data_IF_663067795139
#
_entry.id   IF_663067795139
#
_cell.length_a   1.000
_cell.length_b   1.000
_cell.length_c   1.000
_cell.angle_alpha   90.00
_cell.angle_beta   90.00
_cell.angle_gamma   90.00
#
_symmetry.space_group_name_H-M   'P 1'
#
loop_
_entity.id
_entity.type
_entity.pdbx_description
1 polymer ?
#
# COMPACT_ATOMS: atom_id res chain seq x y z
N UNK A 1 -23.91 33.83 -40.82
CA UNK A 1 -22.32 34.43 -40.13
C UNK A 1 -21.75 33.57 -39.30
N UNK A 2 -20.94 32.93 -40.05
CA UNK A 2 -20.21 32.09 -39.86
C UNK A 2 -18.72 32.54 -39.07
N UNK A 3 -17.83 31.37 -38.45
CA UNK A 3 -16.66 31.66 -37.58
C UNK A 3 -16.71 32.35 -36.17
N UNK A 4 -16.35 31.31 -35.93
CA UNK A 4 -14.70 31.23 -34.56
C UNK A 4 -15.24 30.01 -33.36
N UNK A 5 -14.58 29.30 -33.21
CA UNK A 5 -14.40 28.54 -32.07
C UNK A 5 -13.72 26.88 -33.30
N UNK A 6 -12.40 27.74 -33.13
CA UNK A 6 -11.40 26.65 -33.24
C UNK A 6 -10.33 26.44 -32.36
N UNK A 7 -10.16 26.01 -31.33
CA UNK A 7 -9.03 25.93 -30.25
C UNK A 7 -8.64 24.76 -29.44
N UNK A 8 -7.83 24.17 -31.37
CA UNK A 8 -7.14 22.51 -30.30
C UNK A 8 -6.51 22.59 -29.34
N UNK A 9 -6.84 22.41 -27.85
CA UNK A 9 -5.84 22.24 -27.28
C UNK A 9 -5.08 20.85 -27.11
N UNK A 10 -3.20 21.03 -27.62
CA UNK A 10 -2.48 19.84 -27.52
C UNK A 10 -2.56 19.46 -26.07
N UNK A 11 -2.37 17.86 -26.01
CA UNK A 11 -2.67 17.21 -25.08
C UNK A 11 -1.49 17.68 -24.07
N UNK A 12 -1.19 18.25 -22.77
CA UNK A 12 0.09 17.89 -21.93
C UNK A 12 0.77 16.96 -21.72
N UNK A 13 0.92 15.79 -22.24
CA UNK A 13 1.40 14.65 -22.36
C UNK A 13 2.82 14.82 -22.57
N UNK A 14 2.93 15.80 -23.64
CA UNK A 14 4.45 15.97 -24.24
C UNK A 14 5.36 16.50 -23.71
N UNK A 15 5.11 17.04 -22.68
CA UNK A 15 6.02 18.25 -21.84
C UNK A 15 6.57 17.33 -20.63
N UNK A 16 5.63 16.27 -19.96
CA UNK A 16 6.13 15.50 -18.88
C UNK A 16 6.87 14.12 -19.37
N UNK A 17 6.37 13.84 -20.83
CA UNK A 17 7.68 12.57 -21.46
C UNK A 17 8.97 13.37 -21.97
N UNK A 18 9.22 14.68 -21.91
CA UNK A 18 10.40 15.16 -22.66
C UNK A 18 11.38 15.63 -21.02
N UNK A 19 10.52 16.07 -20.24
CA UNK A 19 11.56 16.41 -19.14
C UNK A 19 11.51 14.88 -18.27
N UNK A 20 11.03 13.89 -18.69
CA UNK A 20 11.60 12.63 -17.97
C UNK A 20 12.72 11.95 -18.76
N UNK A 21 12.72 12.05 -20.25
CA UNK A 21 13.44 11.55 -21.19
C UNK A 21 15.11 12.80 -20.79
N UNK A 22 15.04 14.04 -20.29
CA UNK A 22 16.07 14.44 -19.95
C UNK A 22 16.82 14.20 -18.87
N UNK A 23 16.16 13.52 -18.03
CA UNK A 23 16.07 13.35 -16.53
C UNK A 23 17.04 11.81 -16.87
N UNK A 24 16.44 11.61 -17.52
CA UNK A 24 16.87 9.40 -18.04
C UNK A 24 18.36 9.71 -18.17
N UNK A 25 18.71 10.52 -18.86
CA UNK A 25 20.13 10.89 -20.15
C UNK A 25 21.05 11.06 -18.85
N UNK A 26 21.00 11.81 -18.10
CA UNK A 26 21.96 12.29 -17.16
C UNK A 26 22.09 11.54 -15.47
N UNK A 27 21.36 10.18 -15.66
CA UNK A 27 21.27 8.64 -15.14
C UNK A 27 22.03 7.89 -15.17
N UNK A 28 22.69 7.68 -13.88
CA UNK A 28 24.27 5.93 -14.20
C UNK A 28 23.06 5.10 -14.90
N UNK A 29 24.18 4.67 -16.19
CA UNK A 29 24.04 3.26 -16.96
C UNK A 29 23.21 2.05 -16.72
N UNK A 30 22.87 1.62 -15.74
CA UNK A 30 22.51 1.04 -14.89
C UNK A 30 21.24 1.14 -14.57
N UNK A 31 20.95 2.16 -13.65
CA UNK A 31 19.56 3.08 -13.23
C UNK A 31 18.82 3.11 -14.58
N UNK A 32 19.13 3.75 -15.87
CA UNK A 32 18.51 3.68 -17.23
C UNK A 32 18.24 2.47 -17.54
N UNK A 33 18.78 1.24 -17.46
CA UNK A 33 18.26 -0.06 -17.79
C UNK A 33 17.21 -0.47 -17.25
N UNK A 34 17.23 -0.41 -16.14
CA UNK A 34 16.40 -0.81 -14.83
C UNK A 34 15.24 0.05 -15.22
N UNK A 35 15.17 1.15 -15.22
CA UNK A 35 13.72 2.22 -15.75
C UNK A 35 13.57 2.00 -17.03
N UNK A 36 14.10 1.48 -17.88
CA UNK A 36 13.90 1.22 -19.20
C UNK A 36 13.19 -0.17 -19.09
N UNK A 37 13.41 -0.86 -18.47
CA UNK A 37 13.10 -2.22 -18.23
C UNK A 37 11.59 -2.24 -17.92
N UNK A 38 11.25 -1.36 -16.59
CA UNK A 38 10.42 -1.55 -15.69
C UNK A 38 8.86 -0.09 -17.24
N UNK A 39 9.50 0.22 -17.76
CA UNK A 39 8.89 1.22 -18.28
C UNK A 39 8.20 0.33 -19.77
N UNK A 40 9.08 -0.56 -20.35
CA UNK A 40 8.72 -1.49 -21.34
C UNK A 40 7.78 -2.32 -20.95
N UNK A 41 8.14 -3.15 -19.49
CA UNK A 41 7.01 -3.95 -18.69
C UNK A 41 5.81 -3.25 -18.39
N UNK A 42 5.64 -1.99 -17.87
CA UNK A 42 4.30 -1.60 -17.72
C UNK A 42 3.76 -1.30 -19.06
N UNK A 43 4.15 -0.90 -20.05
CA UNK A 43 3.46 -0.80 -21.53
C UNK A 43 3.16 -2.17 -22.15
N UNK A 44 3.73 -2.78 -21.74
CA UNK A 44 3.78 -4.68 -22.21
C UNK A 44 2.09 -4.41 -21.49
N UNK A 45 2.29 -4.39 -19.88
CA UNK A 45 1.03 -4.78 -19.39
C UNK A 45 -0.56 -4.21 -19.84
N UNK A 46 -0.13 -3.11 -20.24
CA UNK A 46 -1.14 -1.70 -20.81
C UNK A 46 -1.78 -2.45 -21.96
N UNK A 47 -0.47 -3.03 -23.12
CA UNK A 47 -1.23 -3.16 -24.22
C UNK A 47 -2.03 -4.32 -24.27
N UNK A 48 -1.53 -5.60 -23.67
CA UNK A 48 -2.31 -7.12 -22.99
C UNK A 48 -3.92 -6.66 -22.41
N UNK A 49 -3.88 -5.51 -21.33
CA UNK A 49 -4.91 -5.32 -20.73
C UNK A 49 -5.93 -4.56 -21.79
N UNK A 50 -5.25 -3.48 -22.91
CA UNK A 50 -6.32 -2.88 -23.73
C UNK A 50 -6.46 -4.11 -25.10
N UNK A 51 -5.63 -4.57 -25.10
CA UNK A 51 -6.30 -5.80 -26.31
C UNK A 51 -7.53 -6.40 -25.75
N UNK A 52 -7.08 -7.06 -24.12
CA UNK A 52 -8.32 -8.12 -23.39
C UNK A 52 -9.37 -7.41 -23.43
N UNK A 53 -9.69 -5.89 -23.38
CA UNK A 53 -10.82 -4.95 -23.08
C UNK A 53 -11.26 -5.14 -24.55
N UNK A 54 -10.96 -4.89 -25.74
CA UNK A 54 -11.43 -4.88 -27.01
C UNK A 54 -12.27 -6.14 -27.74
N UNK A 55 -11.66 -7.10 -26.99
CA UNK A 55 -12.18 -8.48 -28.01
C UNK A 55 -13.64 -9.03 -27.14
N UNK A 56 -13.58 -8.51 -25.90
CA UNK A 56 -14.96 -9.16 -25.17
C UNK A 56 -16.36 -8.38 -25.79
N UNK A 57 -17.67 -9.32 -25.94
CA UNK A 57 -19.05 -9.11 -25.58
C UNK A 57 -19.25 -7.89 -24.21
N UNK A 58 -20.09 -6.72 -24.85
CA UNK A 58 -20.24 -5.64 -23.46
C UNK A 58 -20.32 -6.23 -22.43
N UNK A 59 -21.60 -7.25 -22.12
CA UNK A 59 -21.74 -7.41 -20.50
C UNK A 59 -20.61 -8.48 -20.10
N UNK A 60 -19.90 -8.97 -20.73
CA UNK A 60 -18.67 -9.81 -20.40
C UNK A 60 -17.41 -9.24 -19.74
N UNK A 61 -16.89 -7.93 -21.13
CA UNK A 61 -15.89 -7.46 -20.17
C UNK A 61 -16.04 -6.65 -18.61
N UNK A 62 -17.77 -6.31 -18.25
CA UNK A 62 -17.74 -5.45 -17.43
C UNK A 62 -17.34 -6.61 -15.83
N UNK A 63 -17.42 -7.67 -15.89
CA UNK A 63 -17.10 -8.20 -14.76
C UNK A 63 -15.80 -8.85 -14.26
N UNK A 64 -15.13 -8.99 -15.72
CA UNK A 64 -13.76 -9.25 -15.63
C UNK A 64 -12.82 -8.00 -15.41
N UNK A 65 -13.00 -6.52 -15.68
CA UNK A 65 -12.71 -5.68 -15.66
C UNK A 65 -12.15 -5.35 -14.15
N UNK A 66 -12.71 -5.30 -13.11
CA UNK A 66 -12.89 -5.16 -11.34
C UNK A 66 -12.22 -6.12 -10.95
N UNK A 67 -12.11 -7.35 -11.17
CA UNK A 67 -11.20 -8.89 -10.99
C UNK A 67 -9.75 -8.25 -11.25
N UNK A 68 -9.39 -7.56 -12.64
CA UNK A 68 -8.05 -6.82 -13.03
C UNK A 68 -7.30 -6.12 -12.35
N UNK A 69 -8.46 -4.89 -11.76
CA UNK A 69 -7.33 -4.55 -10.58
C UNK A 69 -6.96 -5.12 -9.53
N UNK A 70 -7.20 -5.82 -8.70
CA UNK A 70 -6.99 -6.30 -7.91
C UNK A 70 -5.89 -7.26 -8.25
N UNK A 71 -5.83 -7.97 -9.28
CA UNK A 71 -5.03 -9.11 -10.11
C UNK A 71 -3.77 -7.86 -10.43
N UNK A 72 -3.86 -6.53 -10.93
CA UNK A 72 -2.55 -5.69 -11.18
C UNK A 72 -2.19 -5.64 -10.37
N UNK A 73 -2.75 -5.41 -8.82
CA UNK A 73 -2.13 -4.99 -7.61
C UNK A 73 -1.33 -6.25 -7.12
N UNK A 74 -2.06 -7.61 -7.50
CA UNK A 74 -1.08 -8.80 -7.06
C UNK A 74 0.24 -8.91 -7.90
N UNK A 75 -0.13 -8.54 -9.29
CA UNK A 75 0.91 -8.65 -9.81
C UNK A 75 2.48 -7.69 -8.88
N UNK A 76 2.29 -7.18 -8.05
CA UNK A 76 3.47 -6.00 -7.49
C UNK A 76 4.40 -7.54 -6.36
N UNK A 77 3.10 -8.08 -6.00
CA UNK A 77 3.74 -9.21 -4.86
C UNK A 77 4.95 -9.89 -5.44
N UNK A 78 5.49 -10.71 -6.18
CA UNK A 78 6.69 -11.24 -7.15
C UNK A 78 7.68 -10.00 -7.06
N UNK A 79 7.27 -8.54 -7.30
CA UNK A 79 8.30 -7.39 -7.36
C UNK A 79 9.11 -7.34 -5.97
N UNK A 80 7.91 -7.52 -5.18
CA UNK A 80 8.35 -7.44 -3.50
C UNK A 80 9.08 -8.44 -2.50
N UNK A 81 9.13 -9.36 -3.45
CA UNK A 81 9.75 -10.40 -2.99
C UNK A 81 11.58 -10.58 -3.36
N UNK A 82 11.90 -9.81 -4.72
CA UNK A 82 12.57 -9.57 -5.33
C UNK A 82 13.51 -8.60 -4.51
N UNK A 83 12.59 -7.36 -3.82
CA UNK A 83 13.17 -6.19 -3.25
C UNK A 83 13.67 -6.57 -2.13
N UNK A 84 12.61 -7.79 -1.21
CA UNK A 84 13.24 -8.33 -0.16
C UNK A 84 14.91 -8.78 -0.02
N UNK A 85 14.73 -9.47 -1.56
CA UNK A 85 16.70 -10.03 -2.10
C UNK A 85 17.62 -8.67 -1.47
N UNK A 86 16.86 -7.35 -2.33
CA UNK A 86 17.72 -6.82 -1.98
C UNK A 86 18.10 -5.92 -0.79
N UNK A 87 16.88 -5.97 -0.21
CA UNK A 87 17.24 -5.64 1.34
C UNK A 87 18.17 -5.79 2.10
N UNK A 88 18.44 -7.31 1.86
CA UNK A 88 19.45 -8.05 2.40
C UNK A 88 21.04 -7.23 2.64
N UNK A 89 20.94 -6.66 2.05
CA UNK A 89 22.70 -6.34 1.25
C UNK A 89 22.50 -4.88 2.30
N UNK A 90 20.94 -4.22 2.64
CA UNK A 90 20.94 -3.14 3.16
C UNK A 90 21.05 -3.48 5.42
N UNK A 91 20.70 -4.54 5.42
CA UNK A 91 20.37 -5.16 6.75
C UNK A 91 21.74 -4.50 7.88
N UNK A 92 22.89 -4.69 7.39
CA UNK A 92 24.46 -4.10 8.04
C UNK A 92 23.57 -2.76 8.38
N UNK A 93 23.10 -1.96 7.50
CA UNK A 93 23.35 -0.78 7.86
C UNK A 93 22.02 0.19 8.40
N UNK A 94 20.84 -0.79 8.44
CA UNK A 94 19.39 -0.55 8.91
C UNK A 94 19.21 -0.71 10.21
N UNK A 95 20.12 -1.63 10.57
CA UNK A 95 19.83 -2.85 11.88
C UNK A 95 20.79 -2.93 12.69
N UNK A 96 20.82 -1.72 13.89
CA UNK A 96 21.88 -1.86 15.21
C UNK A 96 21.65 -3.17 15.70
N UNK A 97 20.63 -4.39 16.01
CA UNK A 97 21.28 -5.57 16.57
C UNK A 97 22.05 -6.54 15.21
N UNK A 98 22.06 -6.07 14.00
CA UNK A 98 23.02 -7.05 13.04
C UNK A 98 24.83 -6.76 13.98
N UNK A 99 25.24 -5.55 13.73
CA UNK A 99 26.52 -5.26 14.87
C UNK A 99 26.41 -5.51 16.25
N UNK A 100 25.49 -5.27 17.05
CA UNK A 100 24.98 -5.32 18.69
C UNK A 100 23.67 -6.00 18.79
N UNK A 101 23.77 -7.32 19.10
CA UNK A 101 22.70 -7.91 19.20
C UNK A 101 22.32 -7.56 20.76
N UNK A 102 21.02 -7.43 21.02
CA UNK A 102 20.43 -7.08 22.26
C UNK A 102 20.39 -8.78 23.25
N UNK A 103 20.93 -8.34 24.41
CA UNK A 103 21.04 -9.69 25.47
C UNK A 103 19.30 -10.30 25.79
N UNK A 104 19.39 -11.40 25.30
CA UNK A 104 17.69 -12.19 25.02
C UNK A 104 17.11 -12.04 24.07
N UNK A 105 17.30 -11.59 22.99
CA UNK A 105 16.82 -11.46 21.93
C UNK A 105 17.87 -12.02 20.72
N UNK A 106 18.54 -12.81 21.10
CA UNK A 106 19.83 -12.96 20.05
C UNK A 106 19.05 -13.80 19.31
N UNK A 107 18.02 -14.90 19.75
CA UNK A 107 17.99 -16.01 19.27
C UNK A 107 16.53 -15.95 18.11
N UNK A 108 15.79 -14.24 18.45
CA UNK A 108 14.88 -13.82 17.27
C UNK A 108 15.66 -12.54 16.29
N UNK A 109 16.22 -11.72 16.99
CA UNK A 109 16.85 -11.10 15.96
C UNK A 109 18.54 -11.88 16.02
N UNK A 110 18.52 -12.35 14.32
CA UNK A 110 19.39 -12.80 14.13
C UNK A 110 19.06 -13.26 12.22
N UNK A 111 20.36 -12.66 11.81
CA UNK A 111 20.19 -12.16 10.60
C UNK A 111 19.97 -13.28 9.70
N UNK A 112 20.39 -14.73 9.95
CA UNK A 112 19.55 -15.97 9.10
C UNK A 112 18.17 -16.21 9.54
N UNK A 113 17.77 -16.33 10.53
CA UNK A 113 16.34 -16.54 11.10
C UNK A 113 15.70 -15.38 10.62
N UNK A 114 15.63 -13.84 10.74
CA UNK A 114 15.11 -13.09 9.78
C UNK A 114 14.96 -13.23 8.22
N UNK A 115 15.86 -13.18 7.39
CA UNK A 115 16.13 -13.13 6.26
C UNK A 115 15.21 -14.39 5.75
N UNK A 116 16.37 -15.53 6.02
CA UNK A 116 15.55 -16.97 5.63
C UNK A 116 13.54 -16.65 5.71
N UNK A 117 12.80 -16.21 7.14
CA UNK A 117 12.01 -16.15 7.27
C UNK A 117 11.09 -15.47 6.66
N UNK A 118 11.50 -14.15 5.95
CA UNK A 118 10.63 -12.98 5.73
C UNK A 118 11.23 -13.33 4.06
N UNK A 119 12.29 -14.14 3.46
CA UNK A 119 12.47 -14.42 2.04
C UNK A 119 11.21 -15.80 1.96
N UNK A 120 11.20 -16.78 3.07
CA UNK A 120 10.06 -17.74 2.97
C UNK A 120 8.32 -16.62 2.43
N UNK A 121 8.67 -16.18 3.37
CA UNK A 121 6.97 -15.67 3.25
C UNK A 121 6.70 -14.95 2.17
N UNK A 122 7.42 -13.98 2.13
CA UNK A 122 7.52 -13.22 0.86
C UNK A 122 7.42 -14.17 -0.33
N UNK A 123 8.52 -15.55 -0.57
CA UNK A 123 8.16 -15.93 -2.09
C UNK A 123 7.16 -17.07 -1.87
N UNK A 124 6.44 -17.19 -0.41
CA UNK A 124 5.65 -18.10 -0.97
C UNK A 124 3.95 -17.24 -0.64
N UNK A 125 4.16 -15.79 -0.87
CA UNK A 125 3.16 -15.05 -1.11
C UNK A 125 2.98 -14.64 -2.24
N UNK A 126 4.26 -14.67 -3.05
CA UNK A 126 4.35 -14.29 -4.55
C UNK A 126 4.46 -15.71 -5.69
N UNK A 127 4.59 -17.07 -4.54
CA UNK A 127 3.78 -17.83 -5.01
C UNK A 127 2.27 -18.38 -5.13
N UNK A 128 1.68 -18.52 -4.53
CA UNK A 128 0.22 -18.22 -4.36
C UNK A 128 -0.29 -16.80 -5.49
N UNK A 129 0.28 -15.25 -5.18
CA UNK A 129 -0.06 -14.92 -6.08
C UNK A 129 -0.42 -15.19 -7.65
N UNK A 130 1.01 -15.93 -7.71
CA UNK A 130 1.41 -16.34 -9.22
C UNK A 130 0.11 -17.17 -9.44
N UNK A 131 -0.56 -18.20 -8.61
CA UNK A 131 -0.89 -19.24 -8.83
C UNK A 131 -2.92 -18.72 -8.49
N UNK A 132 -2.87 -17.70 -8.09
CA UNK A 132 -4.15 -17.05 -8.42
C UNK A 132 -4.24 -16.15 -9.29
N UNK A 133 -3.42 -15.33 -9.56
CA UNK A 133 -3.28 -14.79 -11.29
C UNK A 133 -3.60 -15.53 -12.30
N UNK A 134 -2.79 -16.83 -12.36
CA UNK A 134 -3.12 -17.96 -13.47
C UNK A 134 -4.85 -18.28 -13.45
N UNK A 135 -4.77 -18.58 -12.00
CA UNK A 135 -6.43 -19.14 -12.18
C UNK A 135 -7.21 -18.65 -12.17
N UNK A 136 -7.22 -17.14 -12.11
CA UNK A 136 -8.03 -16.27 -12.07
C UNK A 136 -8.54 -15.44 -13.88
N UNK A 137 -6.94 -15.39 -14.46
CA UNK A 137 -6.72 -15.12 -15.84
C UNK A 137 -7.01 -15.99 -16.78
N UNK A 138 -6.88 -17.45 -16.23
CA UNK A 138 -7.28 -18.22 -17.38
C UNK A 138 -8.04 -18.46 -18.37
N UNK A 139 -9.50 -18.22 -17.95
CA UNK A 139 -10.73 -18.35 -18.74
C UNK A 139 -11.01 -17.41 -19.68
N UNK A 140 -10.14 -16.52 -19.13
CA UNK A 140 -9.96 -14.95 -20.24
C UNK A 140 -9.00 -15.14 -21.75
N UNK A 141 -8.16 -15.74 -21.27
CA UNK A 141 -6.85 -15.52 -21.84
C UNK A 141 -7.15 -16.81 -22.98
N UNK A 142 -8.21 -17.13 -23.25
CA UNK A 142 -7.98 -18.43 -24.59
C UNK A 142 -8.12 -17.39 -25.82
N UNK A 143 -8.68 -15.95 -26.00
CA UNK A 143 -8.63 -15.40 -27.34
C UNK A 143 -7.13 -14.95 -27.71
N UNK A 144 -6.79 -14.45 -26.30
CA UNK A 144 -4.80 -14.01 -26.65
C UNK A 144 -4.56 -15.06 -27.04
N UNK A 145 -4.18 -16.35 -26.51
CA UNK A 145 -3.68 -17.51 -26.89
C UNK A 145 -4.03 -17.87 -28.02
N UNK A 146 -5.19 -17.90 -28.67
CA UNK A 146 -5.35 -18.05 -30.18
C UNK A 146 -5.10 -17.34 -31.42
N UNK A 147 -5.53 -16.17 -30.74
CA UNK A 147 -5.43 -14.83 -32.08
C UNK A 147 -4.47 -14.04 -31.74
N UNK A 148 -3.57 -14.10 -30.55
CA UNK A 148 -2.38 -12.93 -30.31
C UNK A 148 -1.80 -13.22 -30.82
N UNK A 149 -0.52 -12.28 -30.81
CA UNK A 149 1.12 -12.70 -31.18
C UNK A 149 2.06 -12.25 -30.15
N UNK A 150 3.03 -12.19 -30.00
CA UNK A 150 4.39 -12.10 -29.35
C UNK A 150 4.80 -12.58 -27.96
N UNK A 151 5.08 -11.95 -26.67
CA UNK A 151 5.22 -12.41 -25.50
C UNK A 151 4.14 -12.73 -24.46
N UNK A 152 2.50 -12.24 -24.56
CA UNK A 152 2.02 -12.34 -24.27
C UNK A 152 1.14 -13.60 -24.61
N UNK A 153 0.98 -13.58 -26.12
CA UNK A 153 0.22 -15.04 -26.55
C UNK A 153 0.77 -16.05 -26.31
N UNK A 154 2.60 -16.24 -26.44
CA UNK A 154 3.08 -17.34 -25.66
C UNK A 154 2.72 -17.55 -24.27
N UNK A 155 2.50 -16.77 -23.33
CA UNK A 155 1.93 -17.18 -22.15
C UNK A 155 0.86 -17.71 -21.76
N UNK A 156 -0.39 -16.98 -22.31
CA UNK A 156 -1.26 -16.59 -23.13
C UNK A 156 -1.72 -18.74 -22.81
N UNK A 157 -1.02 -19.30 -24.05
CA UNK A 157 -0.77 -20.43 -24.32
C UNK A 157 -0.26 -21.43 -23.44
N UNK A 158 0.76 -21.15 -23.14
CA UNK A 158 1.16 -21.86 -21.94
C UNK A 158 0.23 -21.74 -20.43
N UNK A 159 -0.59 -20.90 -20.29
CA UNK A 159 -1.22 -20.57 -19.11
C UNK A 159 -2.33 -21.44 -19.23
N UNK A 160 -3.14 -21.59 -20.64
CA UNK A 160 -4.32 -22.52 -21.30
C UNK A 160 -4.25 -23.74 -21.62
N UNK A 161 -3.07 -24.34 -21.61
CA UNK A 161 -2.52 -25.37 -22.02
C UNK A 161 -3.72 -26.73 -21.13
N UNK A 162 -4.04 -27.35 -22.17
CA UNK A 162 -4.97 -28.42 -21.67
C UNK A 162 -6.84 -28.03 -21.38
N UNK A 163 -7.10 -27.63 -22.20
CA UNK A 163 -8.61 -25.98 -22.31
C UNK A 163 -9.65 -27.37 -22.36
N UNK A 164 -10.37 -27.32 -21.58
CA UNK A 164 -11.59 -27.88 -21.29
C UNK A 164 -12.92 -27.73 -21.68
N UNK A 165 -13.27 -26.33 -22.24
CA UNK A 165 -14.16 -25.82 -22.62
C UNK A 165 -14.52 -24.21 -21.72
N UNK A 166 -15.33 -23.06 -21.98
CA UNK A 166 -15.14 -22.75 -21.40
C UNK A 166 -15.57 -22.17 -20.00
N UNK A 167 -17.01 -22.88 -19.85
CA UNK A 167 -17.86 -23.46 -18.73
C UNK A 167 -16.94 -24.39 -17.66
N UNK A 168 -16.33 -25.23 -18.01
CA UNK A 168 -15.71 -26.21 -17.34
C UNK A 168 -14.27 -25.54 -16.90
N UNK A 169 -13.33 -24.54 -17.57
CA UNK A 169 -12.84 -23.72 -17.11
C UNK A 169 -13.23 -22.83 -16.44
N UNK A 170 -13.83 -21.89 -16.27
CA UNK A 170 -14.93 -21.20 -15.68
C UNK A 170 -14.80 -21.94 -14.08
N UNK A 171 -15.52 -22.70 -13.85
CA UNK A 171 -16.02 -23.70 -13.01
C UNK A 171 -14.65 -24.17 -11.82
N UNK A 172 -13.65 -24.42 -12.87
CA UNK A 172 -11.90 -24.96 -12.44
C UNK A 172 -11.78 -23.65 -11.64
N UNK A 173 -11.79 -22.76 -12.16
CA UNK A 173 -11.19 -21.20 -11.52
C UNK A 173 -11.90 -21.15 -10.35
N UNK A 174 -13.08 -20.62 -10.30
CA UNK A 174 -13.45 -20.90 -9.01
C UNK A 174 -13.73 -21.60 -8.23
N UNK A 175 -13.16 -22.86 -7.77
CA UNK A 175 -13.27 -23.78 -7.35
C UNK A 175 -11.39 -23.36 -6.74
N UNK A 176 -10.50 -22.99 -7.42
CA UNK A 176 -9.35 -22.45 -7.29
C UNK A 176 -9.15 -21.96 -6.63
N UNK A 177 -9.85 -20.88 -6.69
CA UNK A 177 -9.62 -19.47 -6.45
C UNK A 177 -10.27 -19.71 -4.85
N UNK A 178 -11.39 -20.09 -5.27
CA UNK A 178 -12.48 -20.43 -3.79
C UNK A 178 -10.92 -21.32 -2.38
N UNK A 179 -10.43 -22.05 -3.18
CA UNK A 179 -9.54 -22.50 -1.78
C UNK A 179 -8.46 -21.84 -2.15
N UNK A 180 -8.09 -21.08 -2.91
CA UNK A 180 -6.51 -20.35 -2.60
C UNK A 180 -6.86 -18.95 -1.74
N UNK A 181 -8.23 -18.42 -1.39
CA UNK A 181 -8.53 -16.86 -0.73
C UNK A 181 -7.96 -17.34 0.35
N UNK A 182 -8.60 -18.24 0.87
CA UNK A 182 -8.69 -18.06 2.78
C UNK A 182 -6.81 -18.38 3.03
N UNK A 183 -6.53 -18.88 2.31
CA UNK A 183 -4.63 -19.77 2.51
C UNK A 183 -3.92 -18.41 2.26
N UNK A 184 -4.26 -17.50 1.53
CA UNK A 184 -3.86 -16.08 0.97
C UNK A 184 -3.85 -14.99 2.27
N UNK A 185 -5.50 -15.14 2.77
CA UNK A 185 -5.36 -13.99 3.83
C UNK A 185 -4.80 -14.88 5.27
N UNK A 186 -4.65 -15.85 5.02
CA UNK A 186 -4.49 -16.52 6.44
C UNK A 186 -2.63 -16.43 6.19
N UNK A 187 -1.77 -16.25 5.36
CA UNK A 187 -0.70 -16.13 4.95
C UNK A 187 -0.73 -14.61 5.35
N UNK A 188 -1.61 -13.51 4.87
CA UNK A 188 -1.13 -12.51 5.11
C UNK A 188 -1.43 -11.46 5.91
N UNK A 189 -2.29 -12.06 6.76
CA UNK A 189 -2.37 -11.76 7.93
C UNK A 189 -1.47 -12.06 9.03
N UNK A 190 -0.83 -13.23 8.95
CA UNK A 190 -0.01 -13.59 10.17
C UNK A 190 1.64 -13.62 9.82
N UNK A 191 1.62 -14.03 8.02
CA UNK A 191 3.16 -13.56 7.41
C UNK A 191 3.68 -12.17 7.25
N UNK A 192 2.75 -11.38 6.85
CA UNK A 192 2.59 -10.45 7.26
C UNK A 192 2.88 -9.28 8.37
N UNK A 193 2.41 -9.95 9.42
CA UNK A 193 2.54 -9.55 10.67
C UNK A 193 4.07 -9.89 11.38
N UNK A 194 4.74 -10.65 11.14
CA UNK A 194 5.91 -11.25 10.98
C UNK A 194 7.01 -10.85 10.50
N UNK A 195 6.57 -10.52 8.88
CA UNK A 195 7.07 -9.43 8.50
C UNK A 195 7.91 -8.05 8.84
N UNK A 196 6.45 -7.48 9.58
CA UNK A 196 6.38 -5.98 9.69
C UNK A 196 7.17 -6.37 11.43
N UNK A 197 7.35 -7.25 11.88
CA UNK A 197 8.36 -7.60 13.56
C UNK A 197 9.58 -7.41 12.78
N UNK A 198 9.59 -8.05 12.54
CA UNK A 198 11.38 -8.68 11.77
C UNK A 198 11.83 -7.15 10.96
N UNK A 199 11.18 -6.86 10.06
CA UNK A 199 11.61 -4.83 9.21
C UNK A 199 11.57 -3.96 9.56
N UNK A 200 10.25 -3.84 10.69
CA UNK A 200 9.97 -2.24 10.84
C UNK A 200 10.02 -2.26 12.47
N UNK A 201 9.50 -3.01 13.24
CA UNK A 201 9.86 -3.03 14.47
C UNK A 201 11.15 -3.06 15.47
N UNK A 202 11.46 -4.52 14.56
CA UNK A 202 13.10 -4.55 14.55
C UNK A 202 14.02 -3.48 14.66
N UNK A 203 14.06 -2.43 13.83
CA UNK A 203 14.95 -1.08 14.33
C UNK A 203 14.88 -0.81 15.16
N UNK A 204 13.73 -0.51 16.11
CA UNK A 204 13.84 -0.46 17.56
C UNK A 204 14.26 -1.77 18.16
N UNK A 205 15.35 -2.13 18.80
CA UNK A 205 15.73 -3.88 18.91
C UNK A 205 15.18 -3.93 20.49
N UNK A 206 15.53 -3.06 21.28
CA UNK A 206 14.55 -2.81 22.94
C UNK A 206 13.10 -2.61 22.83
N UNK A 207 12.31 -2.37 21.50
CA UNK A 207 10.69 -2.14 21.59
C UNK A 207 10.37 -3.14 21.09
N UNK A 208 9.11 -3.41 22.14
CA UNK A 208 7.94 -4.30 21.04
C UNK A 208 6.53 -4.27 21.63
N UNK A 209 5.54 -4.35 20.61
CA UNK A 209 4.29 -4.83 20.71
C UNK A 209 3.50 -5.69 19.76
N UNK A 210 2.79 -6.51 20.74
CA UNK A 210 2.21 -7.12 20.30
C UNK A 210 0.99 -6.86 19.13
N UNK A 211 0.62 -5.91 19.33
CA UNK A 211 -0.21 -5.10 18.18
C UNK A 211 0.29 -4.77 17.49
N UNK A 212 1.40 -4.14 16.85
CA UNK A 212 2.04 -3.35 16.00
C UNK A 212 1.94 -4.44 14.83
N UNK A 213 2.38 -5.95 14.84
CA UNK A 213 1.99 -6.37 13.21
C UNK A 213 0.06 -6.69 13.15
N UNK A 214 -0.34 -6.37 13.81
CA UNK A 214 -2.01 -6.23 13.28
C UNK A 214 -2.53 -5.00 12.68
N UNK A 215 -1.60 -3.65 13.34
CA UNK A 215 -1.73 -2.16 12.95
C UNK A 215 -1.23 -2.14 11.83
N UNK A 216 -0.15 -2.34 11.48
CA UNK A 216 0.45 -2.54 10.12
C UNK A 216 -0.29 -3.24 9.34
N UNK A 217 -0.83 -4.44 9.42
CA UNK A 217 -1.46 -5.36 8.67
C UNK A 217 -2.69 -4.85 8.10
N UNK A 218 -3.47 -4.23 9.36
CA UNK A 218 -5.25 -3.72 8.32
C UNK A 218 -4.66 -2.30 7.99
N UNK A 219 -3.50 -1.46 8.36
CA UNK A 219 -3.40 -0.11 7.73
C UNK A 219 -3.22 -0.56 6.38
N UNK A 220 -2.12 -1.98 5.30
CA UNK A 220 -2.53 -2.25 4.41
C UNK A 220 -4.05 -2.98 3.51
N UNK A 221 -4.58 -3.42 4.61
CA UNK A 221 -6.19 -3.86 4.11
C UNK A 221 -6.89 -2.25 3.55
N UNK A 222 -6.66 -1.62 4.39
CA UNK A 222 -7.27 -0.70 4.30
C UNK A 222 -6.77 0.86 3.06
N UNK A 223 -5.63 0.35 2.85
CA UNK A 223 -5.16 1.05 1.92
C UNK A 223 -5.15 0.60 0.64
N UNK A 224 -5.83 -0.91 0.51
CA UNK A 224 -5.72 -1.80 -0.65
C UNK A 224 -7.41 -1.17 -0.97
N UNK A 225 -8.22 -1.16 0.16
CA UNK A 225 -9.77 -0.69 -0.13
C UNK A 225 -9.55 0.85 -0.93
N UNK A 226 -8.94 1.90 -0.17
CA UNK A 226 -8.54 2.93 -0.85
C UNK A 226 -8.10 2.71 -2.39
N UNK A 227 -6.81 2.46 -2.62
CA UNK A 227 -6.80 2.47 -3.66
C UNK A 227 -7.77 1.48 -4.86
N UNK A 228 -8.57 0.80 -4.47
CA UNK A 228 -9.34 -0.02 -5.28
C UNK A 228 -10.98 1.33 -5.58
N UNK A 229 -10.91 1.75 -4.32
CA UNK A 229 -11.92 2.59 -4.22
C UNK A 229 -11.47 3.81 -5.37
N UNK A 230 -9.88 4.71 -5.20
CA UNK A 230 -10.07 5.47 -6.23
C UNK A 230 -9.29 4.92 -7.45
N UNK A 231 -9.19 4.21 -7.76
CA UNK A 231 -8.94 2.92 -9.05
C UNK A 231 -10.42 2.92 -10.02
N UNK A 232 -11.33 2.91 -9.32
CA UNK A 232 -12.65 2.79 -9.65
C UNK A 232 -13.29 3.93 -9.99
N UNK A 233 -13.05 4.77 -8.99
CA UNK A 233 -13.73 6.50 -9.41
C UNK A 233 -12.67 7.34 -10.48
N UNK A 234 -11.22 6.80 -10.90
CA UNK A 234 -10.91 7.18 -11.89
C UNK A 234 -11.22 7.05 -13.31
N UNK A 235 -11.64 5.47 -13.30
CA UNK A 235 -11.69 4.21 -14.45
C UNK A 235 -13.19 4.90 -14.54
N UNK A 236 -14.06 4.88 -14.17
CA UNK A 236 -15.24 5.24 -14.24
C UNK A 236 -16.51 5.64 -15.24
N UNK A 237 -15.34 6.51 -16.22
CA UNK A 237 -15.66 7.01 -17.78
C UNK A 237 -14.88 6.10 -18.76
N UNK A 238 -14.15 5.39 -18.32
CA UNK A 238 -13.63 4.29 -19.20
C UNK A 238 -14.17 3.35 -20.08
N UNK A 239 -13.53 3.47 -21.46
CA UNK A 239 -14.65 2.35 -21.98
C UNK A 239 -14.85 0.88 -21.50
N UNK A 240 -15.93 0.34 -21.71
CA UNK A 240 -16.26 -0.96 -20.60
C UNK A 240 -16.17 -0.89 -19.18
N UNK A 241 -15.83 0.26 -18.37
CA UNK A 241 -16.09 0.27 -17.31
C UNK A 241 -17.61 1.23 -17.30
N UNK A 242 -17.87 1.77 -18.14
CA UNK A 242 -19.59 2.34 -18.35
C UNK A 242 -20.70 1.38 -17.74
N UNK A 243 -20.98 2.40 -16.31
CA UNK A 243 -22.35 2.07 -15.75
C UNK A 243 -21.98 0.81 -14.56
N UNK A 244 -20.83 0.66 -14.60
CA UNK A 244 -20.09 -0.34 -13.18
C UNK A 244 -20.01 -0.01 -11.75
N UNK A 245 -19.43 1.33 -12.36
CA UNK A 245 -19.57 2.16 -10.90
C UNK A 245 -20.68 2.79 -10.48
N UNK A 246 -21.60 1.83 -10.03
CA UNK A 246 -22.80 2.56 -9.22
C UNK A 246 -22.81 2.50 -7.75
N UNK A 247 -23.66 4.03 -7.75
CA UNK A 247 -24.18 4.37 -6.41
C UNK A 247 -23.95 3.30 -5.31
N UNK A 248 -24.94 2.34 -5.52
CA UNK A 248 -24.57 1.02 -4.49
C UNK A 248 -23.67 0.54 -4.21
N UNK A 249 -22.75 0.23 -5.03
CA UNK A 249 -20.87 -0.54 -5.11
C UNK A 249 -20.55 0.56 -4.66
N UNK A 250 -20.63 1.92 -4.54
CA UNK A 250 -19.67 2.61 -4.18
C UNK A 250 -19.95 3.02 -2.94
N UNK A 251 -21.31 2.90 -2.22
CA UNK A 251 -21.94 2.96 -1.71
C UNK A 251 -21.02 2.16 -0.08
N UNK A 252 -21.21 0.89 -0.61
CA UNK A 252 -20.47 -0.80 0.30
C UNK A 252 -18.43 -0.50 0.17
N UNK A 253 -18.46 0.13 -0.92
CA UNK A 253 -16.36 0.34 -0.47
C UNK A 253 -16.66 1.60 0.06
N UNK A 254 -17.64 2.88 0.22
CA UNK A 254 -17.21 4.14 1.43
C UNK A 254 -18.12 3.31 2.87
N UNK A 255 -18.40 2.04 2.89
CA UNK A 255 -18.56 1.44 4.10
C UNK A 255 -17.57 0.74 4.60
N UNK A 256 -16.71 -0.06 3.70
CA UNK A 256 -15.60 -0.90 4.15
C UNK A 256 -14.17 0.78 4.52
N UNK A 257 -14.33 1.51 3.61
CA UNK A 257 -13.16 2.34 3.90
C UNK A 257 -13.70 3.30 5.22
N UNK A 258 -14.97 3.80 5.34
CA UNK A 258 -15.21 4.06 6.89
C UNK A 258 -15.51 3.46 8.57
N UNK A 259 -15.65 2.00 7.92
CA UNK A 259 -15.63 0.89 9.18
C UNK A 259 -14.25 0.36 8.98
N UNK A 260 -13.04 0.20 8.31
CA UNK A 260 -11.61 -0.12 8.37
C UNK A 260 -11.16 1.27 8.73
N UNK A 261 -11.12 2.62 8.40
CA UNK A 261 -10.66 3.18 9.33
C UNK A 261 -10.82 3.55 10.45
N UNK A 262 -12.13 3.22 10.84
CA UNK A 262 -12.61 3.35 12.88
C UNK A 262 -11.34 1.90 13.15
N UNK A 263 -11.50 0.82 12.94
CA UNK A 263 -10.43 -0.22 13.09
C UNK A 263 -9.57 -0.14 12.90
N UNK A 264 -8.53 0.63 12.18
CA UNK A 264 -7.32 1.17 12.18
C UNK A 264 -7.06 1.74 13.31
N UNK A 265 -8.01 2.79 13.64
CA UNK A 265 -7.81 4.01 14.86
C UNK A 265 -7.92 3.18 16.11
N UNK A 266 -8.71 2.38 16.37
CA UNK A 266 -8.78 1.50 17.11
C UNK A 266 -7.23 0.67 17.72
N UNK A 267 -7.16 -0.01 16.64
CA UNK A 267 -5.52 -0.41 16.89
C UNK A 267 -4.60 0.33 17.50
N UNK A 268 -4.33 1.06 16.65
CA UNK A 268 -3.52 2.35 16.80
C UNK A 268 -3.84 3.10 18.56
N UNK A 269 -5.02 3.14 18.91
CA UNK A 269 -5.26 3.67 19.93
C UNK A 269 -5.08 2.66 21.07
N UNK A 270 -5.59 1.63 21.19
CA UNK A 270 -5.42 0.48 22.09
C UNK A 270 -4.04 0.00 22.32
N UNK A 271 -3.29 -0.02 21.65
CA UNK A 271 -1.23 0.31 21.51
C UNK A 271 -1.01 1.53 22.10
N UNK A 272 -1.35 2.40 21.83
CA UNK A 272 -0.65 3.84 22.99
C UNK A 272 -1.67 3.71 24.32
N UNK A 273 -2.38 2.72 24.68
CA UNK A 273 -2.83 3.50 25.72
C UNK A 273 -2.72 2.00 26.76
N UNK A 274 -2.33 0.88 26.09
CA UNK A 274 -1.40 -0.06 27.36
C UNK A 274 0.19 0.77 27.42
N UNK A 275 0.52 1.13 26.32
CA UNK A 275 1.52 1.91 26.73
C UNK A 275 1.61 3.17 27.70
N UNK A 276 0.70 4.10 27.28
CA UNK A 276 0.65 5.45 28.24
C UNK A 276 0.43 4.69 29.61
N UNK A 277 -0.36 3.97 30.05
CA UNK A 277 -0.98 3.51 31.23
C UNK A 277 0.47 2.76 32.42
N UNK A 278 0.96 1.55 31.18
CA UNK A 278 2.17 0.96 31.69
C UNK A 278 3.00 1.91 32.34
N UNK A 279 3.49 3.10 31.18
CA UNK A 279 4.80 4.06 31.55
C UNK A 279 5.81 3.45 31.86
N UNK A 280 6.50 2.36 30.79
CA UNK A 280 7.30 1.84 31.63
C UNK A 280 8.63 2.80 30.15
N UNK A 281 9.75 2.94 30.94
CA UNK A 281 10.12 3.95 29.79
C UNK A 281 11.28 3.13 28.77
N UNK A 282 11.42 1.94 28.71
CA UNK A 282 11.68 0.74 27.66
C UNK A 282 10.47 0.76 26.62
N UNK A 283 9.50 1.08 26.69
CA UNK A 283 8.14 1.34 25.76
C UNK A 283 7.77 2.76 25.40
N UNK A 284 7.85 3.70 26.27
CA UNK A 284 7.19 4.92 25.63
C UNK A 284 8.48 5.69 24.84
N UNK A 285 9.52 5.56 24.88
CA UNK A 285 10.48 6.32 24.02
C UNK A 285 9.98 6.10 22.81
N UNK A 286 9.75 4.97 22.10
CA UNK A 286 9.00 4.73 20.34
C UNK A 286 8.14 5.81 20.43
N UNK A 287 6.74 5.50 20.87
CA UNK A 287 6.00 6.38 20.58
C UNK A 287 5.80 7.68 20.95
N UNK A 288 6.92 8.27 21.82
CA UNK A 288 7.16 9.55 22.13
C UNK A 288 8.13 10.21 20.94
N UNK A 289 9.12 9.48 20.51
CA UNK A 289 9.57 9.67 19.17
C UNK A 289 8.75 10.31 18.04
N UNK A 290 7.33 9.61 17.61
CA UNK A 290 6.40 9.43 16.83
C UNK A 290 5.16 10.31 16.76
N UNK A 291 4.67 9.96 18.31
CA UNK A 291 3.83 11.39 18.62
C UNK A 291 4.16 12.45 19.18
N UNK A 292 4.79 12.99 19.47
CA UNK A 292 5.90 13.58 20.42
C UNK A 292 5.39 13.52 22.12
N UNK A 293 5.93 14.38 22.48
CA UNK A 293 6.65 14.42 24.04
C UNK A 293 5.56 14.69 25.01
N UNK A 294 4.24 15.54 24.56
CA UNK A 294 2.65 15.78 25.05
C UNK A 294 2.29 14.80 25.48
N UNK A 295 2.19 13.23 24.33
CA UNK A 295 1.18 12.54 24.55
C UNK A 295 1.59 11.35 25.02
N UNK A 296 2.48 11.67 25.73
CA UNK A 296 3.48 10.17 26.80
C UNK A 296 3.96 11.11 28.09
N UNK A 297 3.63 10.11 29.23
CA UNK A 297 4.23 10.39 30.16
C UNK A 297 5.85 10.20 30.69
N UNK A 298 6.67 11.41 30.38
CA UNK A 298 7.76 11.14 30.51
C UNK A 298 7.85 11.72 32.12
N UNK A 299 9.47 11.02 32.76
CA UNK A 299 9.26 11.67 34.34
C UNK A 299 9.54 12.66 35.14
N UNK A 300 10.30 13.61 33.49
CA UNK A 300 10.59 14.86 33.93
C UNK A 300 8.74 15.85 33.29
N UNK A 301 7.96 15.44 33.00
CA UNK A 301 7.09 16.16 32.28
C UNK A 301 5.35 16.02 32.91
N UNK A 302 5.53 14.58 33.84
CA UNK A 302 4.43 14.38 34.66
C UNK A 302 3.75 15.25 35.39
N UNK A 303 4.08 16.58 36.02
CA UNK A 303 3.31 17.78 36.61
C UNK A 303 2.37 18.42 35.69
N UNK A 304 3.28 18.29 34.79
CA UNK A 304 2.83 19.66 33.72
C UNK A 304 2.21 19.16 32.52
N UNK A 305 2.10 17.99 32.26
CA UNK A 305 1.59 17.06 31.41
C UNK A 305 0.49 16.46 31.64
N UNK A 306 0.03 15.98 33.40
CA UNK A 306 -1.28 16.41 34.01
C UNK A 306 -1.61 17.39 34.52
N UNK A 307 -1.27 18.32 34.59
CA UNK A 307 -1.69 19.64 34.56
C UNK A 307 -2.52 20.16 33.19
N UNK A 308 -1.96 19.49 32.26
CA UNK A 308 -2.29 19.70 31.06
C UNK A 308 -3.86 18.97 31.22
N UNK A 309 -4.72 19.35 31.77
CA UNK A 309 -6.22 19.53 32.58
C UNK A 309 -6.76 19.17 30.92
N UNK A 310 -7.80 18.16 31.02
CA UNK A 310 -9.00 17.79 29.64
C UNK A 310 -9.83 19.09 29.02
N UNK A 311 -8.76 20.36 28.86
CA UNK A 311 -9.18 21.75 28.13
C UNK A 311 -8.11 21.75 27.26
N UNK A 312 -8.67 21.18 25.82
CA UNK A 312 -8.13 21.78 24.76
C UNK A 312 -6.90 23.16 24.34
N UNK A 313 -7.25 23.88 25.41
CA UNK A 313 -6.97 25.33 25.77
C UNK A 313 -5.12 25.25 26.49
N UNK A 314 -5.49 24.22 26.88
CA UNK A 314 -3.69 24.55 27.58
C UNK A 314 -3.22 23.06 26.91
N UNK A 315 -3.17 22.92 25.32
CA UNK A 315 -2.52 21.96 24.99
C UNK A 315 -1.17 22.73 24.04
N UNK A 316 -0.26 22.65 24.41
CA UNK A 316 1.02 23.21 24.15
C UNK A 316 1.77 22.83 22.65
N UNK A 317 0.87 23.50 21.59
CA UNK A 317 0.79 23.26 20.32
C UNK A 317 2.38 23.21 19.79
N UNK A 318 3.10 24.41 20.27
CA UNK A 318 4.56 24.54 20.12
C UNK A 318 5.62 22.99 20.17
N UNK A 319 4.74 21.93 21.06
CA UNK A 319 5.44 20.73 21.38
C UNK A 319 5.16 19.67 20.22
N UNK A 320 4.26 20.07 19.32
CA UNK A 320 4.17 19.21 18.39
C UNK A 320 5.19 19.30 17.53
N UNK A 321 5.64 20.28 17.39
CA UNK A 321 7.11 20.37 16.51
C UNK A 321 8.15 19.66 16.87
N UNK A 322 8.29 19.25 18.55
CA UNK A 322 9.08 18.57 18.78
C UNK A 322 9.28 17.39 17.86
N UNK A 323 10.21 16.35 17.73
CA UNK A 323 10.41 15.20 17.12
C UNK A 323 9.32 14.96 15.83
N UNK A 324 8.16 14.09 15.64
CA UNK A 324 7.68 14.00 14.64
C UNK A 324 5.72 14.23 15.10
N UNK A 325 5.59 14.75 15.74
CA UNK A 325 4.17 15.14 16.08
C UNK A 325 3.12 15.39 15.43
N UNK A 326 3.88 16.92 14.42
CA UNK A 326 2.99 17.04 12.97
C UNK A 326 3.08 16.05 12.28
N UNK A 327 4.11 15.46 11.81
CA UNK A 327 3.67 14.35 10.56
C UNK A 327 2.40 13.31 11.58
N UNK A 328 2.62 12.99 13.10
CA UNK A 328 1.92 12.19 13.53
C UNK A 328 0.31 12.52 13.20
N UNK A 329 0.36 13.51 13.66
CA UNK A 329 -1.54 14.53 13.38
C UNK A 329 -1.74 14.06 11.90
N UNK A 330 -0.53 14.76 11.03
CA UNK A 330 -1.33 14.69 9.64
C UNK A 330 -1.51 13.40 9.25
N UNK A 331 -1.12 12.49 9.55
CA UNK A 331 -1.26 10.51 9.67
C UNK A 331 -2.86 10.48 10.30
N UNK A 332 -3.19 10.63 11.16
CA UNK A 332 -4.49 10.72 12.05
C UNK A 332 -5.41 11.46 11.56
N UNK A 333 -4.90 12.53 11.18
CA UNK A 333 -6.11 13.29 10.05
C UNK A 333 -6.73 12.67 9.09
N UNK A 334 -5.49 12.25 8.02
CA UNK A 334 -5.46 11.49 7.02
C UNK A 334 -6.23 10.10 6.86
N UNK A 335 -5.87 9.43 8.16
CA UNK A 335 -6.20 7.70 8.12
C UNK A 335 -7.17 7.81 8.79
N UNK A 336 -8.21 8.81 9.83
CA UNK A 336 -9.38 8.23 10.45
C UNK A 336 -9.71 9.73 10.73
N UNK A 337 -9.69 10.98 11.00
CA UNK A 337 -10.61 12.24 11.18
C UNK A 337 -11.41 12.22 9.66
N UNK A 338 -10.71 12.61 9.14
CA UNK A 338 -11.41 13.22 7.54
C UNK A 338 -12.00 12.04 7.17
N UNK A 339 -11.63 11.05 7.08
CA UNK A 339 -12.90 9.81 6.36
C UNK A 339 -13.74 9.30 7.41
N UNK A 340 -13.61 9.31 8.67
CA UNK A 340 -15.02 9.05 9.63
C UNK A 340 -15.92 10.21 9.14
N UNK A 341 -15.40 11.70 9.40
CA UNK A 341 -16.52 12.64 9.42
C UNK A 341 -17.15 12.55 8.07
N UNK A 342 -16.00 12.50 7.21
CA UNK A 342 -16.84 12.89 5.55
C UNK A 342 -17.64 11.49 5.61
N UNK A 343 -17.49 10.38 5.76
CA UNK A 343 -18.08 9.05 4.94
C UNK A 343 -19.29 8.81 6.42
N UNK A 344 -19.15 9.57 7.10
CA UNK A 344 -20.27 9.15 8.35
C UNK A 344 -22.03 9.10 7.43
N UNK A 345 -22.41 10.22 6.82
CA UNK A 345 -23.37 9.95 6.35
C UNK A 345 -23.39 9.16 4.80
N UNK A 346 -24.70 8.95 4.55
CA UNK A 346 -25.16 7.84 3.54
C UNK A 346 -25.02 8.71 1.81
N UNK A 347 -25.32 9.81 2.02
CA UNK A 347 -25.02 10.15 0.72
C UNK A 347 -23.90 10.61 0.15
N UNK A 348 -22.69 10.92 1.24
CA UNK A 348 -21.31 11.09 0.92
C UNK A 348 -20.80 9.58 0.38
N UNK A 349 -21.02 8.66 0.92
CA UNK A 349 -20.76 7.49 0.87
C UNK A 349 -21.20 6.84 -0.83
N UNK A 350 -21.94 7.56 -1.28
CA UNK A 350 -22.59 7.08 -2.76
C UNK A 350 -22.05 7.94 -3.83
N UNK A 351 -21.42 8.86 -3.37
CA UNK A 351 -21.25 10.28 -4.23
C UNK A 351 -19.71 9.86 -4.49
N UNK A 352 -19.00 9.83 -5.93
CA UNK A 352 -17.71 9.81 -6.18
C UNK A 352 -17.22 10.49 -6.44
N UNK A 353 -17.51 11.68 -6.30
CA UNK A 353 -16.58 13.39 -6.00
C UNK A 353 -16.11 13.15 -4.64
N UNK A 354 -17.07 12.42 -3.74
CA UNK A 354 -16.71 12.54 -2.41
C UNK A 354 -15.79 11.55 -2.49
N UNK A 355 -15.70 9.94 -2.17
CA UNK A 355 -15.53 8.66 -2.24
C UNK A 355 -13.79 8.81 -2.73
N UNK A 356 -13.68 9.57 -4.04
CA UNK A 356 -12.18 9.49 -4.94
C UNK A 356 -11.44 10.17 -4.04
N UNK A 357 -11.74 11.75 -3.99
CA UNK A 357 -10.83 12.47 -2.48
C UNK A 357 -10.66 11.86 -1.59
N UNK A 358 -11.66 11.24 -0.95
CA UNK A 358 -11.05 10.63 0.43
C UNK A 358 -10.51 9.54 0.26
N UNK A 359 -10.01 8.58 -0.36
CA UNK A 359 -9.89 7.65 -0.69
C UNK A 359 -8.26 7.88 -1.14
N UNK A 360 -8.14 8.92 -2.14
CA UNK A 360 -6.47 9.85 -2.03
C UNK A 360 -5.84 9.79 -1.40
N UNK A 361 -6.90 10.44 -0.26
CA UNK A 361 -6.04 11.57 1.28
C UNK A 361 -5.69 10.06 1.78
N UNK A 362 -6.36 9.09 2.17
CA UNK A 362 -5.95 7.96 2.84
C UNK A 362 -4.96 7.47 2.51
N UNK A 363 -4.67 7.46 1.40
CA UNK A 363 -3.27 6.57 0.73
C UNK A 363 -1.73 7.44 0.85
N UNK A 364 -2.32 8.41 0.56
CA UNK A 364 -1.11 9.73 1.25
C UNK A 364 -1.04 9.66 2.27
N UNK A 365 -1.81 9.87 3.38
CA UNK A 365 -2.06 9.47 5.14
C UNK A 365 -1.07 7.81 5.40
N UNK A 366 -1.23 7.27 4.58
CA UNK A 366 -0.95 5.81 4.81
C UNK A 366 0.65 5.70 4.16
N UNK A 367 1.09 6.31 3.19
CA UNK A 367 2.37 6.87 2.69
C UNK A 367 3.13 7.64 4.11
N UNK A 368 2.55 8.43 4.44
CA UNK A 368 3.16 9.47 5.03
C UNK A 368 3.27 8.42 6.32
N UNK A 369 2.51 7.59 7.41
CA UNK A 369 2.70 6.80 8.07
C UNK A 369 3.38 5.79 7.79
N UNK A 370 3.94 4.99 7.01
CA UNK A 370 4.62 4.06 7.03
C UNK A 370 6.68 4.91 7.04
N UNK A 371 6.13 6.27 6.43
CA UNK A 371 7.92 6.73 6.87
C UNK A 371 7.51 7.15 8.20
N UNK A 372 6.68 7.63 8.69
CA UNK A 372 6.70 7.88 10.01
C UNK A 372 6.81 6.58 10.93
N UNK A 373 6.88 5.41 10.63
CA UNK A 373 6.68 3.88 11.41
C UNK A 373 8.91 3.78 11.28
N UNK A 374 9.29 4.19 10.27
CA UNK A 374 10.65 3.81 9.71
C UNK A 374 11.58 5.19 10.06
N UNK A 375 11.24 6.01 9.70
CA UNK A 375 12.36 6.98 9.60
C UNK A 375 12.97 7.33 10.67
N UNK A 376 12.43 7.76 12.29
CA UNK A 376 12.34 7.97 13.59
C UNK A 376 13.65 7.06 13.71
N UNK A 377 13.54 6.22 14.11
CA UNK A 377 14.57 5.20 13.97
C UNK A 377 15.80 5.18 13.34
N UNK A 378 15.86 5.70 11.83
CA UNK A 378 16.97 6.33 11.37
C UNK A 378 17.47 7.01 11.26
N UNK A 379 16.89 7.69 11.50
CA UNK A 379 17.38 9.69 11.25
C UNK A 379 17.52 10.27 12.69
N UNK A 380 16.80 9.81 13.70
CA UNK A 380 17.45 10.03 14.90
C UNK A 380 16.79 11.95 15.11
N UNK A 381 15.34 11.93 14.55
CA UNK A 381 14.69 13.64 15.07
C UNK A 381 15.36 14.27 14.32
N UNK A 382 15.74 14.08 12.73
CA UNK A 382 16.36 14.89 11.92
C UNK A 382 15.23 15.38 10.87
N UNK A 383 14.26 15.87 10.93
CA UNK A 383 13.34 16.55 9.94
C UNK A 383 13.65 17.25 9.04
N UNK A 384 15.27 17.51 9.03
CA UNK A 384 15.64 18.07 7.46
C UNK A 384 15.75 17.31 6.40
N UNK A 385 16.33 16.11 6.95
CA UNK A 385 16.46 15.07 6.43
C UNK A 385 15.52 14.42 5.54
N UNK A 386 14.00 14.06 6.55
CA UNK A 386 12.81 13.43 6.22
C UNK A 386 12.07 14.77 5.28
N UNK A 387 12.07 16.07 5.17
CA UNK A 387 11.76 16.73 4.33
C UNK A 387 12.80 16.72 2.70
N UNK A 388 13.92 16.62 3.04
CA UNK A 388 15.17 16.19 1.82
C UNK A 388 14.73 15.14 1.29
N UNK A 389 13.99 14.36 1.46
CA UNK A 389 13.70 12.73 1.24
C UNK A 389 12.23 12.38 0.60
N UNK A 390 11.38 13.51 0.49
CA UNK A 390 9.93 13.75 0.14
C UNK A 390 10.10 13.50 -1.27
N UNK A 391 10.56 14.33 -2.05
CA UNK A 391 10.66 13.74 -3.53
C UNK A 391 11.16 12.27 -3.98
N UNK A 392 11.89 11.93 -3.26
CA UNK A 392 12.33 10.43 -3.55
C UNK A 392 12.14 9.57 -3.20
N UNK A 393 10.99 9.75 -2.18
CA UNK A 393 9.88 9.01 -1.64
C UNK A 393 8.71 8.34 -2.42
N UNK A 394 8.71 9.71 -2.94
CA UNK A 394 7.50 10.13 -4.39
C UNK A 394 8.23 9.29 -5.53
N UNK A 395 9.14 9.48 -6.08
CA UNK A 395 9.66 8.86 -7.14
C UNK A 395 9.59 7.55 -6.80
N UNK A 396 9.91 6.81 -6.19
CA UNK A 396 9.87 5.30 -5.47
C UNK A 396 8.50 5.16 -5.28
N UNK A 397 7.61 5.30 -5.03
CA UNK A 397 6.19 5.29 -4.56
C UNK A 397 4.68 5.58 -5.88
N UNK A 398 5.74 6.09 -6.58
CA UNK A 398 4.81 5.76 -8.37
C UNK A 398 5.79 5.32 -9.28
#
# INVERSE_FOLDING_TARGET
MSRMLGGGGKPRHGLFARRMGQELEDAPIESRRTVLLLHKLLLRIHEVHEWLIRQQPEGQRVLLQQERFAEGLAAWVPFAFLLGIIGIFGGPHLFEWWAHPLHGKEAWLNPVRVYTTDLFLLGAMALLAVVFLKASARPTLRDLAENGEGFAARMAQKWTAGWQGDEAERELSRKKMGRLAPIICLLFGIGFSLFNFDQVMSMEQAWYSNLFGAYVCWGGILSAVAASALLGVLHKETPGFEGQITPSRMHDIGKLLFGFSIFWMYLLFAQYLVIYYGNLPEETFYLRDRLGPQFMIDKGYTEQAFALSWTAWDFQWSRLQEGYGWVSMTVWACCWLIPFWVLMGQRPKTTTWIVGPVAFIVLVGFWVERNLLVWPSVVKNDMTAFVGLIPFCIGLGF
#
